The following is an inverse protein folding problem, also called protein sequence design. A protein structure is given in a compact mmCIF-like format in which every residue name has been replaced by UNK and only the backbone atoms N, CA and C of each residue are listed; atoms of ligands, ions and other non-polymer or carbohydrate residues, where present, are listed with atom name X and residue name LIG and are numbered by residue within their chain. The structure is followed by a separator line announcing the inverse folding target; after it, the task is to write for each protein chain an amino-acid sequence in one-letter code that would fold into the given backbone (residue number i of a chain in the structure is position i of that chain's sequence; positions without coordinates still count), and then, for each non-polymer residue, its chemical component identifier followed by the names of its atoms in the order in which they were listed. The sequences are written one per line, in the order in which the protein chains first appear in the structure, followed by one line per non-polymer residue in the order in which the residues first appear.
data_IF_673251952121
#
_entry.id   IF_673251952121
#
_cell.length_a   1.000
_cell.length_b   1.000
_cell.length_c   1.000
_cell.angle_alpha   90.00
_cell.angle_beta   90.00
_cell.angle_gamma   90.00
#
_symmetry.space_group_name_H-M   'P 1'
#
loop_
_entity.id
_entity.type
_entity.pdbx_description
1 polymer ?
#
# COMPACT_ATOMS: atom_id res chain seq x y z
N UNK A 1 62.99 -51.25 54.44
CA UNK A 1 61.65 -50.35 55.18
C UNK A 1 61.85 -49.03 54.06
N UNK A 2 60.77 -48.40 54.04
CA UNK A 2 60.71 -46.83 52.87
C UNK A 2 62.12 -45.84 52.21
N UNK A 3 61.61 -46.26 50.82
CA UNK A 3 61.79 -45.35 50.65
C UNK A 3 60.87 -44.03 50.33
N UNK A 4 60.85 -43.02 49.25
CA UNK A 4 61.85 -41.71 49.50
C UNK A 4 61.02 -40.31 49.46
N UNK A 5 61.88 -39.36 48.95
CA UNK A 5 61.96 -38.15 48.48
C UNK A 5 62.52 -36.84 49.11
N UNK A 6 62.69 -35.94 48.08
CA UNK A 6 62.65 -36.09 46.55
C UNK A 6 63.39 -34.60 46.21
N UNK A 7 64.40 -34.64 45.18
CA UNK A 7 65.25 -33.68 44.74
C UNK A 7 64.21 -31.99 44.41
N UNK A 8 64.75 -31.08 44.49
CA UNK A 8 64.92 -29.85 44.02
C UNK A 8 64.54 -29.33 43.03
N UNK A 9 64.36 -28.07 42.54
CA UNK A 9 64.10 -27.54 41.54
C UNK A 9 63.06 -26.76 40.37
N UNK A 10 62.32 -26.13 40.45
CA UNK A 10 62.09 -25.21 39.22
C UNK A 10 60.75 -24.31 39.40
N UNK A 11 61.19 -23.17 39.55
CA UNK A 11 60.51 -21.78 39.02
C UNK A 11 59.24 -21.92 37.92
N UNK A 12 58.26 -21.09 38.27
CA UNK A 12 57.78 -20.88 36.87
C UNK A 12 56.35 -19.93 37.44
N UNK A 13 56.43 -18.75 37.15
CA UNK A 13 55.03 -18.03 37.01
C UNK A 13 54.06 -18.46 36.47
N UNK A 14 52.56 -18.17 37.42
CA UNK A 14 51.04 -18.47 37.19
C UNK A 14 50.36 -17.13 36.96
N UNK A 15 50.96 -16.65 35.82
CA UNK A 15 50.05 -15.00 36.10
C UNK A 15 48.30 -15.73 35.26
N UNK A 16 47.46 -15.00 36.24
CA UNK A 16 46.03 -15.58 35.60
C UNK A 16 45.76 -15.27 34.22
N UNK A 17 45.72 -15.87 33.14
CA UNK A 17 45.48 -15.90 31.82
C UNK A 17 43.81 -15.96 31.72
N UNK A 18 43.13 -15.00 31.92
CA UNK A 18 41.86 -14.63 31.52
C UNK A 18 41.95 -14.58 30.15
N UNK A 19 41.16 -16.18 29.76
CA UNK A 19 41.16 -16.37 28.01
C UNK A 19 39.80 -15.93 27.91
N UNK A 20 39.62 -14.28 27.45
CA UNK A 20 38.02 -14.09 27.34
C UNK A 20 38.38 -14.37 25.69
N UNK A 21 37.01 -15.20 25.85
CA UNK A 21 36.28 -15.64 24.54
C UNK A 21 35.91 -14.64 23.66
N UNK A 22 36.09 -14.24 23.04
CA UNK A 22 35.79 -12.87 21.99
C UNK A 22 35.11 -14.10 21.11
N UNK A 23 34.22 -13.95 21.33
CA UNK A 23 33.46 -14.52 19.88
C UNK A 23 32.84 -13.50 19.00
N UNK A 24 33.87 -13.80 18.24
CA UNK A 24 33.60 -13.08 16.16
C UNK A 24 32.20 -13.07 15.92
N UNK A 25 31.60 -12.33 16.21
CA UNK A 25 30.30 -12.24 15.81
C UNK A 25 31.19 -11.37 14.46
N UNK A 26 31.19 -12.49 13.51
CA UNK A 26 30.99 -12.13 11.67
C UNK A 26 29.96 -12.23 11.55
N UNK A 27 29.74 -10.62 11.27
CA UNK A 27 28.55 -9.70 10.66
C UNK A 27 28.23 -10.74 9.30
N UNK A 28 27.38 -11.36 9.31
CA UNK A 28 27.08 -12.09 7.93
C UNK A 28 26.59 -11.05 6.95
N UNK A 29 27.28 -10.74 6.31
CA UNK A 29 27.32 -9.76 5.56
C UNK A 29 26.34 -10.43 3.95
N UNK A 30 25.38 -9.97 4.31
CA UNK A 30 24.02 -10.23 2.82
C UNK A 30 24.79 -9.99 1.75
N UNK A 31 24.92 -11.40 1.17
CA UNK A 31 25.72 -11.37 -0.50
C UNK A 31 24.25 -11.28 -1.21
N UNK A 32 25.07 -9.91 -2.02
CA UNK A 32 24.33 -9.96 -3.17
C UNK A 32 24.52 -10.70 -4.37
N UNK A 33 23.92 -11.00 -4.97
CA UNK A 33 23.45 -12.24 -5.74
C UNK A 33 23.57 -11.54 -7.04
N UNK A 34 24.81 -11.55 -7.58
CA UNK A 34 24.36 -11.10 -9.52
C UNK A 34 23.67 -11.84 -10.69
N UNK A 35 22.83 -11.00 -11.76
CA UNK A 35 21.80 -11.03 -12.06
C UNK A 35 22.49 -12.46 -12.83
N UNK A 36 23.59 -12.83 -13.47
CA UNK A 36 24.19 -13.77 -14.25
C UNK A 36 24.00 -15.45 -13.28
N UNK A 37 24.70 -15.22 -11.35
CA UNK A 37 24.20 -15.70 -11.10
C UNK A 37 22.64 -16.68 -11.09
N UNK A 38 22.03 -15.61 -10.66
CA UNK A 38 20.17 -15.99 -10.79
C UNK A 38 20.01 -16.76 -12.38
N UNK A 39 20.33 -16.18 -13.23
CA UNK A 39 20.17 -16.13 -14.69
C UNK A 39 20.57 -17.99 -14.87
N UNK A 40 21.58 -18.29 -14.62
CA UNK A 40 22.54 -19.52 -14.69
C UNK A 40 21.98 -20.69 -13.60
N UNK A 41 21.27 -20.50 -12.63
CA UNK A 41 20.53 -20.97 -11.63
C UNK A 41 19.51 -21.83 -12.33
N UNK A 42 18.28 -20.54 -12.93
CA UNK A 42 17.17 -20.83 -13.94
C UNK A 42 17.74 -21.72 -14.82
N UNK A 43 18.61 -21.37 -15.23
CA UNK A 43 18.85 -22.01 -16.18
C UNK A 43 19.65 -23.31 -16.43
N UNK A 44 20.41 -23.87 -14.91
CA UNK A 44 20.56 -25.50 -14.96
C UNK A 44 19.34 -26.04 -14.12
N UNK A 45 18.40 -25.21 -13.56
CA UNK A 45 17.05 -25.94 -13.08
C UNK A 45 16.25 -26.53 -14.47
N UNK A 46 16.20 -26.43 -15.73
CA UNK A 46 15.53 -25.86 -16.76
C UNK A 46 14.11 -26.57 -17.04
N UNK A 47 14.04 -25.34 -16.02
CA UNK A 47 12.32 -24.87 -16.10
C UNK A 47 12.01 -24.41 -17.50
N UNK A 48 12.24 -23.60 -18.33
CA UNK A 48 11.88 -22.76 -19.26
C UNK A 48 12.64 -23.30 -20.45
N UNK A 49 11.69 -23.41 -21.74
CA UNK A 49 12.63 -24.06 -22.36
C UNK A 49 13.59 -23.01 -23.24
N UNK A 50 13.27 -21.74 -23.18
CA UNK A 50 13.97 -20.37 -23.80
C UNK A 50 14.21 -19.17 -22.89
N UNK A 51 15.57 -19.29 -22.67
CA UNK A 51 15.90 -18.30 -21.41
C UNK A 51 15.89 -17.04 -21.54
N UNK A 52 15.00 -16.22 -22.14
CA UNK A 52 15.28 -14.70 -22.01
C UNK A 52 14.21 -13.97 -20.87
N UNK A 53 15.41 -14.06 -19.66
CA UNK A 53 14.76 -13.53 -18.64
C UNK A 53 15.92 -12.06 -18.38
N UNK A 54 15.74 -11.46 -17.74
CA UNK A 54 16.16 -10.55 -16.74
C UNK A 54 16.21 -10.30 -15.41
N UNK A 55 17.47 -10.45 -14.48
CA UNK A 55 16.87 -10.72 -12.93
C UNK A 55 17.74 -9.68 -11.91
N UNK A 56 16.96 -9.14 -11.27
CA UNK A 56 18.07 -8.00 -10.00
C UNK A 56 17.34 -8.76 -8.78
N UNK A 57 18.67 -8.56 -8.04
CA UNK A 57 18.26 -9.16 -6.41
C UNK A 57 18.45 -7.81 -5.72
N UNK A 58 17.41 -7.67 -4.49
CA UNK A 58 17.13 -6.77 -3.51
C UNK A 58 16.92 -7.58 -2.68
N UNK A 59 17.63 -7.09 -1.57
CA UNK A 59 17.20 -7.07 0.33
C UNK A 59 16.88 -8.29 0.13
N UNK A 60 17.11 -9.33 -0.47
CA UNK A 60 17.02 -10.76 -0.29
C UNK A 60 15.64 -11.35 -0.88
N UNK A 61 15.26 -10.58 -2.00
CA UNK A 61 14.13 -10.63 -3.06
C UNK A 61 15.11 -10.51 -4.66
N UNK A 62 14.50 -11.57 -5.04
CA UNK A 62 14.78 -11.99 -6.63
C UNK A 62 13.84 -11.75 -7.24
N UNK A 63 13.63 -10.68 -8.39
CA UNK A 63 12.88 -10.00 -9.00
C UNK A 63 13.35 -10.62 -10.54
N UNK A 64 12.68 -11.56 -11.09
CA UNK A 64 12.48 -12.00 -12.26
C UNK A 64 11.68 -11.27 -13.28
N UNK A 65 11.97 -11.11 -14.34
CA UNK A 65 11.45 -10.51 -15.55
C UNK A 65 10.90 -11.50 -16.71
N UNK A 66 10.43 -11.66 -17.46
CA UNK A 66 9.89 -12.62 -18.76
C UNK A 66 9.01 -12.53 -19.09
N UNK A 67 9.38 -13.07 -20.45
CA UNK A 67 7.90 -12.32 -21.29
C UNK A 67 7.01 -14.26 -21.98
N UNK A 68 5.84 -13.82 -20.94
CA UNK A 68 5.04 -15.33 -21.52
C UNK A 68 3.87 -14.90 -22.21
N UNK A 69 2.78 -16.21 -22.78
CA UNK A 69 1.57 -16.22 -23.44
C UNK A 69 0.81 -15.51 -22.41
N UNK A 70 -0.31 -14.14 -22.73
CA UNK A 70 -1.20 -14.04 -22.33
C UNK A 70 -2.36 -14.60 -21.84
N UNK A 71 -2.17 -16.07 -22.56
CA UNK A 71 -3.33 -16.57 -22.52
C UNK A 71 -3.39 -17.79 -21.58
N UNK A 72 -1.63 -17.87 -20.72
CA UNK A 72 -0.89 -18.72 -20.28
C UNK A 72 -2.12 -19.02 -18.56
N UNK A 73 -2.59 -19.77 -18.25
CA UNK A 73 -3.28 -20.23 -17.00
C UNK A 73 -2.89 -19.68 -15.78
N UNK A 74 -3.60 -18.91 -15.00
CA UNK A 74 -2.67 -18.45 -13.75
C UNK A 74 -1.97 -19.53 -12.69
N UNK A 75 -2.65 -20.79 -12.75
CA UNK A 75 -2.37 -21.90 -11.97
C UNK A 75 -0.89 -22.14 -12.84
N UNK A 76 -0.35 -22.10 -13.93
CA UNK A 76 0.73 -22.62 -14.52
C UNK A 76 1.57 -21.13 -14.38
N UNK A 77 1.44 -20.38 -14.17
CA UNK A 77 2.20 -19.17 -14.01
C UNK A 77 2.63 -19.09 -12.24
N UNK A 78 1.90 -19.49 -11.43
CA UNK A 78 1.94 -19.67 -9.78
C UNK A 78 3.35 -21.10 -10.24
N UNK A 79 2.41 -21.79 -11.21
CA UNK A 79 3.70 -23.12 -10.66
C UNK A 79 4.98 -22.69 -11.46
N UNK A 80 4.99 -21.97 -12.72
CA UNK A 80 6.60 -21.55 -13.01
C UNK A 80 7.06 -20.34 -11.44
N UNK A 81 6.74 -19.65 -11.37
CA UNK A 81 7.15 -18.88 -9.82
C UNK A 81 7.61 -19.83 -9.10
N UNK A 82 6.65 -21.05 -8.31
CA UNK A 82 7.24 -21.74 -7.68
C UNK A 82 8.83 -22.49 -7.57
N UNK A 83 8.65 -23.12 -9.15
CA UNK A 83 9.76 -23.58 -9.56
C UNK A 83 11.00 -23.10 -9.74
N UNK A 84 11.06 -21.55 -10.12
CA UNK A 84 12.04 -20.53 -10.04
C UNK A 84 12.49 -20.40 -8.31
N UNK A 85 11.56 -20.06 -8.05
CA UNK A 85 11.52 -20.05 -6.33
C UNK A 85 12.35 -21.05 -5.54
N UNK A 86 11.98 -22.34 -5.92
CA UNK A 86 12.32 -23.52 -5.48
C UNK A 86 14.10 -23.85 -5.55
N UNK A 87 14.14 -23.40 -7.16
CA UNK A 87 15.79 -23.63 -8.22
C UNK A 87 16.33 -22.50 -7.32
N UNK A 88 16.24 -21.58 -6.93
CA UNK A 88 17.40 -20.30 -6.06
C UNK A 88 17.55 -20.65 -4.92
N UNK A 89 16.21 -21.44 -4.28
CA UNK A 89 16.09 -21.30 -2.67
C UNK A 89 17.33 -22.42 -1.97
N UNK A 90 17.23 -23.45 -3.47
CA UNK A 90 18.36 -25.10 -3.31
C UNK A 90 19.58 -24.44 -3.36
N UNK A 91 19.81 -23.40 -4.21
CA UNK A 91 21.06 -22.91 -4.53
C UNK A 91 21.47 -22.11 -3.08
N UNK A 92 20.90 -21.30 -3.11
CA UNK A 92 20.74 -19.85 -2.23
C UNK A 92 20.39 -19.52 -1.20
N UNK A 93 20.09 -20.76 -0.36
CA UNK A 93 18.91 -21.02 0.98
C UNK A 93 19.42 -19.64 2.07
N UNK A 94 20.31 -19.10 2.28
CA UNK A 94 20.50 -17.83 3.29
C UNK A 94 20.08 -16.29 2.75
N UNK A 95 20.18 -16.72 1.08
CA UNK A 95 20.34 -15.44 0.61
C UNK A 95 18.71 -14.76 0.27
N UNK A 96 18.02 -15.81 -0.43
CA UNK A 96 16.81 -16.01 -1.37
C UNK A 96 15.75 -15.69 0.09
N UNK A 97 15.06 -14.81 0.23
CA UNK A 97 13.88 -14.49 1.51
C UNK A 97 13.03 -14.95 0.24
N UNK A 98 12.57 -14.09 -0.72
CA UNK A 98 11.43 -14.24 -1.79
C UNK A 98 12.15 -13.90 -3.47
N UNK A 99 10.81 -14.49 -4.24
CA UNK A 99 11.15 -14.71 -5.50
C UNK A 99 9.75 -13.74 -6.13
N UNK A 100 9.87 -12.96 -7.11
CA UNK A 100 9.04 -12.41 -7.25
C UNK A 100 8.91 -12.26 -9.09
N UNK A 101 8.44 -13.30 -9.62
CA UNK A 101 8.01 -13.53 -10.90
C UNK A 101 7.20 -12.23 -12.19
N UNK A 102 8.19 -11.28 -13.22
CA UNK A 102 6.98 -10.16 -13.53
C UNK A 102 6.61 -11.21 -15.24
N UNK A 103 5.89 -11.61 -15.51
CA UNK A 103 5.10 -12.50 -16.72
C UNK A 103 4.69 -10.90 -17.86
N UNK A 104 5.31 -10.49 -18.43
CA UNK A 104 5.09 -9.78 -19.25
C UNK A 104 4.11 -10.21 -20.85
N UNK A 105 2.96 -10.06 -20.94
CA UNK A 105 2.45 -10.39 -22.52
C UNK A 105 3.40 -9.36 -23.48
N UNK A 106 3.92 -10.87 -24.58
CA UNK A 106 4.71 -10.84 -25.73
C UNK A 106 3.96 -9.67 -26.96
N UNK A 107 2.28 -9.34 -27.02
CA UNK A 107 2.00 -8.79 -27.65
C UNK A 107 1.69 -7.36 -26.82
N UNK A 108 1.44 -7.25 -25.52
CA UNK A 108 0.82 -6.21 -25.26
C UNK A 108 2.48 -5.81 -23.81
N UNK A 109 3.42 -5.17 -24.62
CA UNK A 109 4.38 -5.27 -23.41
C UNK A 109 3.93 -4.29 -22.12
N UNK A 110 2.70 -3.54 -22.04
CA UNK A 110 2.33 -2.32 -21.01
C UNK A 110 1.55 -3.82 -20.52
N UNK A 111 1.35 -5.06 -20.48
CA UNK A 111 0.49 -6.00 -19.50
C UNK A 111 1.64 -6.35 -18.89
N UNK A 112 1.75 -6.28 -17.27
CA UNK A 112 2.05 -7.65 -16.35
C UNK A 112 1.27 -8.29 -15.31
N UNK A 113 1.55 -9.44 -15.60
CA UNK A 113 0.90 -10.66 -14.50
C UNK A 113 2.27 -10.79 -13.07
N UNK A 114 1.95 -10.66 -12.16
CA UNK A 114 3.21 -10.70 -11.29
C UNK A 114 2.76 -11.60 -10.34
N UNK A 115 3.68 -13.16 -9.81
CA UNK A 115 3.23 -13.72 -8.66
C UNK A 115 4.40 -13.62 -7.82
N UNK A 116 4.49 -13.65 -6.68
CA UNK A 116 5.52 -13.35 -5.52
C UNK A 116 5.54 -14.41 -4.58
N UNK A 117 6.44 -15.41 -4.42
CA UNK A 117 6.56 -16.62 -3.60
C UNK A 117 7.46 -16.11 -2.53
N UNK A 118 6.63 -16.21 -1.28
CA UNK A 118 8.41 -15.90 -0.08
C UNK A 118 8.34 -17.53 0.22
N UNK A 119 10.04 -17.48 0.80
CA UNK A 119 10.31 -18.57 1.44
C UNK A 119 9.51 -19.54 2.26
N UNK A 120 9.01 -18.70 3.53
CA UNK A 120 8.03 -19.18 4.40
C UNK A 120 7.38 -20.16 3.84
N UNK A 121 6.33 -20.25 2.81
CA UNK A 121 5.68 -20.51 1.49
C UNK A 121 6.14 -22.20 1.12
N UNK A 122 7.44 -21.58 0.57
CA UNK A 122 8.33 -22.83 -0.09
C UNK A 122 8.88 -23.87 0.78
N UNK A 123 8.85 -23.57 2.12
CA UNK A 123 9.44 -24.41 3.39
C UNK A 123 8.75 -24.98 3.82
N UNK A 124 7.12 -24.39 4.16
CA UNK A 124 6.20 -25.42 4.76
C UNK A 124 5.73 -26.20 3.55
N UNK A 125 5.47 -26.00 2.42
CA UNK A 125 5.70 -26.83 1.63
C UNK A 125 6.53 -28.14 1.20
N UNK A 126 7.86 -28.17 1.36
CA UNK A 126 9.02 -28.91 1.82
C UNK A 126 8.65 -29.61 2.52
N UNK A 127 8.17 -28.86 4.35
CA UNK A 127 8.19 -29.84 5.43
C UNK A 127 7.18 -30.86 4.50
N UNK A 128 6.13 -30.89 4.13
CA UNK A 128 4.97 -31.57 4.24
C UNK A 128 3.56 -30.99 5.00
N UNK A 129 4.01 -29.69 5.19
CA UNK A 129 2.95 -28.80 5.92
C UNK A 129 1.91 -28.64 5.65
N UNK A 130 1.61 -28.19 4.05
CA UNK A 130 0.73 -27.56 3.37
C UNK A 130 0.94 -28.58 1.71
N UNK A 131 -0.37 -29.07 1.06
CA UNK A 131 -0.20 -30.02 0.14
C UNK A 131 -0.46 -28.51 -1.38
N UNK A 132 -0.03 -29.14 -2.28
CA UNK A 132 0.26 -28.85 -3.31
C UNK A 132 -0.92 -27.86 -4.11
N UNK A 133 -2.25 -28.10 -3.80
CA UNK A 133 -3.25 -27.25 -3.97
C UNK A 133 -3.43 -26.04 -3.11
N UNK A 134 -3.01 -26.48 -1.43
CA UNK A 134 -2.74 -25.52 -0.85
C UNK A 134 -1.89 -23.93 -1.26
N UNK A 135 -0.64 -24.76 -1.63
CA UNK A 135 0.49 -23.81 -1.95
C UNK A 135 0.03 -22.82 -2.64
N UNK A 136 -0.45 -23.25 -4.07
CA UNK A 136 -1.44 -22.80 -5.20
C UNK A 136 -2.34 -21.83 -5.25
N UNK A 137 -2.90 -22.08 -4.03
CA UNK A 137 -4.53 -21.17 -3.93
C UNK A 137 -3.70 -19.92 -2.51
N UNK A 138 -2.87 -20.03 -2.13
CA UNK A 138 -2.43 -18.89 -1.00
C UNK A 138 -1.35 -18.07 -2.09
N UNK A 139 -0.92 -18.16 -3.33
CA UNK A 139 -0.33 -17.62 -4.24
C UNK A 139 -1.16 -16.60 -5.26
N UNK A 140 -1.33 -15.68 -5.18
CA UNK A 140 -1.63 -14.28 -5.68
C UNK A 140 -1.36 -14.12 -6.68
N UNK A 141 -1.79 -14.32 -8.11
CA UNK A 141 -1.25 -13.56 -9.47
C UNK A 141 -1.89 -11.94 -9.87
N UNK A 142 -1.41 -11.04 -9.41
CA UNK A 142 -1.97 -9.76 -9.65
C UNK A 142 -1.59 -9.31 -10.81
N UNK A 143 -2.53 -8.56 -11.63
CA UNK A 143 -2.70 -8.00 -13.17
C UNK A 143 -1.86 -6.95 -12.78
N UNK A 144 -1.17 -6.06 -13.50
CA UNK A 144 -0.52 -4.66 -13.61
C UNK A 144 -0.31 -3.81 -15.05
N UNK A 145 0.18 -3.08 -14.96
CA UNK A 145 0.82 -2.19 -16.09
C UNK A 145 1.84 -1.85 -15.79
N UNK A 146 2.81 -2.61 -16.96
CA UNK A 146 4.25 -2.67 -16.84
C UNK A 146 5.10 -1.56 -16.37
N UNK A 147 5.86 -1.53 -14.60
CA UNK A 147 6.54 -0.53 -14.54
C UNK A 147 7.83 -1.29 -15.03
N UNK A 148 7.78 -0.74 -16.26
CA UNK A 148 9.10 -1.18 -17.08
C UNK A 148 10.44 -0.96 -15.97
N UNK A 149 11.17 -1.75 -15.79
CA UNK A 149 12.41 -2.02 -14.96
C UNK A 149 13.38 -1.22 -15.62
N UNK A 150 13.87 -0.30 -15.77
CA UNK A 150 14.57 0.80 -17.01
C UNK A 150 15.26 0.86 -15.22
N UNK A 151 16.49 0.52 -15.58
CA UNK A 151 17.47 1.15 -14.89
C UNK A 151 17.48 2.66 -15.30
N UNK A 152 17.19 3.48 -14.28
CA UNK A 152 17.15 5.25 -14.89
C UNK A 152 16.01 5.90 -14.55
N UNK A 153 15.93 6.51 -13.37
CA UNK A 153 15.13 7.51 -12.98
C UNK A 153 14.06 7.25 -13.27
N UNK A 154 12.98 6.61 -11.92
CA UNK A 154 11.77 6.20 -11.97
C UNK A 154 10.97 7.44 -12.27
N UNK A 155 10.12 7.64 -13.42
CA UNK A 155 9.14 8.91 -14.22
C UNK A 155 8.06 8.38 -13.08
N UNK A 156 8.09 9.39 -12.37
CA UNK A 156 6.88 9.56 -11.06
C UNK A 156 5.46 9.92 -11.46
N UNK A 157 4.92 9.23 -12.91
CA UNK A 157 4.01 9.48 -13.55
C UNK A 157 2.41 8.60 -13.49
N UNK A 158 2.17 7.85 -12.43
CA UNK A 158 1.41 6.95 -12.19
C UNK A 158 1.39 5.88 -10.65
N UNK A 159 1.82 6.60 -9.38
CA UNK A 159 1.51 6.13 -8.11
C UNK A 159 0.13 6.00 -8.25
N UNK A 160 -0.63 4.83 -8.17
CA UNK A 160 -2.04 5.30 -7.60
C UNK A 160 -2.44 5.04 -5.97
N UNK A 161 -3.50 5.46 -5.38
CA UNK A 161 -3.88 5.45 -4.05
C UNK A 161 -3.91 4.11 -3.43
N UNK A 162 -4.31 3.09 -4.28
CA UNK A 162 -4.11 1.62 -3.53
C UNK A 162 -2.60 0.90 -3.12
N UNK A 163 -1.81 1.62 -4.30
CA UNK A 163 -0.20 1.05 -3.97
C UNK A 163 0.67 1.91 -2.93
N UNK A 164 -0.45 3.01 -2.37
CA UNK A 164 0.63 3.88 -0.86
C UNK A 164 -0.07 3.08 0.02
N UNK A 165 -1.72 2.59 -0.12
CA UNK A 165 -2.25 2.08 1.63
C UNK A 165 -1.63 0.62 1.67
N UNK A 166 -1.12 0.00 0.10
CA UNK A 166 -0.67 -1.29 0.32
C UNK A 166 1.01 -1.50 0.69
N UNK A 167 1.52 -0.35 0.86
CA UNK A 167 2.93 -0.40 1.16
C UNK A 167 2.98 -0.09 2.61
N UNK A 168 4.16 -1.05 3.38
CA UNK A 168 4.68 -1.20 4.47
C UNK A 168 5.91 -1.27 4.64
N UNK A 169 6.29 0.15 5.07
CA UNK A 169 7.93 0.51 5.87
C UNK A 169 8.64 -1.12 6.07
N UNK A 170 9.56 -0.96 5.86
CA UNK A 170 10.44 -2.13 6.06
C UNK A 170 11.28 -2.22 7.47
N UNK A 171 11.57 -2.86 8.37
CA UNK A 171 12.09 -2.24 9.51
C UNK A 171 13.85 -1.76 9.81
N UNK A 172 13.95 -1.24 10.30
CA UNK A 172 15.37 -0.25 10.23
C UNK A 172 15.69 0.88 10.57
N UNK A 173 16.69 1.55 10.09
CA UNK A 173 16.72 3.00 10.27
C UNK A 173 15.06 3.99 10.69
N UNK A 174 15.22 4.76 12.01
CA UNK A 174 13.94 5.20 11.89
C UNK A 174 12.89 4.96 11.66
N UNK A 175 12.64 3.94 11.90
CA UNK A 175 10.79 3.09 11.28
C UNK A 175 10.04 3.83 11.80
N UNK A 176 9.31 3.76 13.34
CA UNK A 176 8.64 4.32 14.40
C UNK A 176 8.12 6.21 13.36
N UNK A 177 9.24 6.92 12.87
CA UNK A 177 9.52 8.07 12.10
C UNK A 177 8.39 7.92 10.58
N UNK A 178 9.17 6.94 9.87
CA UNK A 178 8.59 6.48 8.21
C UNK A 178 7.61 5.98 8.55
N UNK A 179 6.97 5.08 9.43
CA UNK A 179 5.86 4.62 9.74
C UNK A 179 4.87 6.11 10.09
N UNK A 180 5.78 6.78 10.39
CA UNK A 180 4.19 7.87 10.66
C UNK A 180 4.63 8.94 9.27
N UNK A 181 5.41 8.73 8.71
CA UNK A 181 5.55 9.07 7.45
C UNK A 181 4.71 9.23 6.29
N UNK A 182 4.35 7.67 6.21
CA UNK A 182 3.94 6.95 5.42
C UNK A 182 2.35 7.35 5.17
N UNK A 183 2.16 7.01 7.01
CA UNK A 183 0.29 7.45 7.05
C UNK A 183 0.54 8.64 6.71
N UNK A 184 0.85 9.83 6.96
CA UNK A 184 0.72 10.98 6.51
C UNK A 184 0.68 10.98 4.77
N UNK A 185 1.41 10.16 4.20
CA UNK A 185 1.40 10.66 2.97
C UNK A 185 -0.16 9.22 2.37
N UNK A 186 -0.18 8.70 2.71
CA UNK A 186 -1.57 7.76 2.46
C UNK A 186 -2.42 8.54 2.80
N UNK A 187 -2.95 9.45 3.90
CA UNK A 187 -3.64 10.77 4.32
C UNK A 187 -3.64 11.44 2.82
N UNK A 188 -2.26 12.07 2.07
CA UNK A 188 -2.34 12.89 1.33
C UNK A 188 -3.24 12.07 -0.15
N UNK A 189 -2.59 10.87 -0.44
CA UNK A 189 -2.77 10.40 -1.32
C UNK A 189 -4.77 9.89 -1.33
N UNK A 190 -5.04 9.70 -0.15
CA UNK A 190 -7.10 9.35 -0.06
C UNK A 190 -7.48 10.94 -0.09
N UNK A 191 -6.91 12.11 -0.04
CA UNK A 191 -7.78 13.37 0.06
C UNK A 191 -7.47 13.86 -1.58
N UNK A 192 -6.86 13.09 -2.33
CA UNK A 192 -6.57 13.95 -3.73
C UNK A 192 -5.71 14.86 -4.14
N UNK A 193 -4.70 15.07 -2.86
CA UNK A 193 -3.38 16.33 -2.93
C UNK A 193 -2.65 15.28 -4.01
N UNK A 194 -1.61 16.13 -4.51
CA UNK A 194 -0.84 15.80 -5.53
C UNK A 194 0.82 15.02 -4.54
N UNK A 195 0.15 13.51 -4.00
CA UNK A 195 1.25 12.70 -3.45
C UNK A 195 2.11 11.75 -4.44
N UNK A 196 2.28 12.35 -5.77
CA UNK A 196 3.16 10.94 -6.35
C UNK A 196 4.75 11.64 -6.23
N UNK A 197 4.73 13.14 -6.12
CA UNK A 197 6.22 13.70 -5.99
C UNK A 197 6.38 12.95 -4.19
N UNK A 198 5.79 13.62 -3.47
CA UNK A 198 6.16 12.87 -2.36
C UNK A 198 6.26 11.29 -1.63
N UNK A 199 5.57 10.48 -2.38
CA UNK A 199 5.51 9.05 -2.36
C UNK A 199 7.10 8.76 -3.28
N UNK A 200 7.70 9.57 -4.11
CA UNK A 200 9.02 9.09 -4.97
C UNK A 200 9.93 9.37 -4.29
N UNK A 201 9.50 10.36 -3.59
CA UNK A 201 11.25 10.90 -2.39
C UNK A 201 10.90 10.03 -1.53
N UNK A 202 9.71 9.60 -0.68
CA UNK A 202 9.75 8.38 0.25
C UNK A 202 10.68 7.26 -0.30
N UNK A 203 9.87 6.51 -1.28
CA UNK A 203 10.39 5.35 -1.90
C UNK A 203 12.37 5.77 -2.31
N UNK A 204 12.64 6.94 -2.04
CA UNK A 204 14.40 6.95 -2.75
C UNK A 204 14.50 7.16 -0.84
N UNK A 205 14.10 7.66 0.01
CA UNK A 205 14.64 7.57 1.39
C UNK A 205 14.81 6.19 2.35
N UNK A 206 13.25 5.20 1.55
CA UNK A 206 13.32 4.13 1.84
C UNK A 206 14.59 2.64 0.91
N UNK A 207 15.19 3.02 0.01
CA UNK A 207 16.16 2.76 -0.89
C UNK A 207 17.13 3.34 -0.59
N UNK A 208 17.69 4.37 0.22
CA UNK A 208 18.87 4.78 1.05
C UNK A 208 18.85 3.71 2.24
N UNK A 209 17.39 3.55 2.78
CA UNK A 209 17.72 3.09 4.44
C UNK A 209 18.34 1.82 4.05
N UNK A 210 17.37 0.91 2.99
CA UNK A 210 17.77 -0.30 2.74
C UNK A 210 19.13 -0.79 2.06
N UNK A 211 19.71 0.18 1.84
CA UNK A 211 21.21 0.03 1.17
C UNK A 211 22.10 0.35 2.45
N UNK A 212 21.69 0.66 3.73
CA UNK A 212 22.32 1.10 4.89
C UNK A 212 22.72 2.34 5.14
N UNK A 213 22.03 2.99 4.28
CA UNK A 213 22.11 4.46 4.68
C UNK A 213 21.62 5.21 6.16
N UNK A 214 22.51 5.79 7.21
CA UNK A 214 22.02 6.35 8.45
C UNK A 214 22.87 7.27 8.71
N UNK A 215 22.46 8.13 9.59
CA UNK A 215 23.15 9.35 10.32
C UNK A 215 22.60 10.99 9.26
N UNK A 216 23.26 11.68 9.58
CA UNK A 216 22.75 13.25 9.44
C UNK A 216 22.29 13.15 8.16
N UNK A 217 22.62 12.75 7.06
CA UNK A 217 22.42 13.10 5.66
C UNK A 217 21.40 12.69 5.62
N UNK A 218 20.82 11.27 5.90
CA UNK A 218 19.39 10.62 6.09
C UNK A 218 18.63 11.21 7.02
N UNK A 219 18.97 12.34 7.67
CA UNK A 219 18.30 12.83 8.26
C UNK A 219 17.97 14.15 7.80
N UNK A 220 18.37 14.78 7.42
CA UNK A 220 18.36 15.85 6.59
C UNK A 220 17.33 15.46 5.76
N UNK A 221 17.53 14.77 4.75
CA UNK A 221 16.50 14.08 3.84
C UNK A 221 15.35 13.82 4.39
N UNK A 222 14.84 12.95 5.57
CA UNK A 222 14.01 12.46 6.45
C UNK A 222 13.22 14.22 6.68
N UNK A 223 13.79 15.14 7.26
CA UNK A 223 13.32 16.50 7.88
C UNK A 223 12.54 17.04 6.47
N UNK A 224 13.62 17.33 5.25
CA UNK A 224 12.82 17.83 3.87
C UNK A 224 11.80 17.20 3.54
N UNK A 225 12.01 15.81 3.14
CA UNK A 225 10.59 15.25 3.14
C UNK A 225 9.69 15.22 3.81
N UNK A 226 9.45 15.56 5.04
CA UNK A 226 8.73 15.35 6.55
C UNK A 226 8.14 17.14 6.25
N UNK A 227 8.74 17.99 5.95
CA UNK A 227 8.21 19.07 5.57
C UNK A 227 7.30 19.58 4.41
N UNK A 228 8.05 18.64 2.94
CA UNK A 228 7.33 18.84 1.99
C UNK A 228 6.04 17.79 2.37
N UNK A 229 5.78 16.83 2.90
CA UNK A 229 4.77 16.13 3.08
C UNK A 229 3.26 16.64 4.02
N UNK A 230 4.12 17.43 4.67
CA UNK A 230 3.13 18.91 5.54
C UNK A 230 2.58 19.43 4.61
N UNK A 231 3.30 19.99 3.74
CA UNK A 231 2.73 20.99 2.71
C UNK A 231 1.71 20.52 1.70
N UNK A 232 2.06 19.04 1.64
CA UNK A 232 1.33 18.72 0.53
C UNK A 232 -0.40 18.24 1.09
N UNK A 233 -0.28 18.12 2.65
CA UNK A 233 -1.21 18.38 3.36
C UNK A 233 -2.36 19.21 3.53
N UNK A 234 -1.72 20.27 3.62
CA UNK A 234 -2.14 21.95 3.80
C UNK A 234 -3.01 22.36 2.38
N UNK A 235 -1.86 21.94 2.01
CA UNK A 235 -2.42 22.57 0.27
C UNK A 235 -3.70 21.71 -0.20
N UNK A 236 -3.70 19.88 -0.04
CA UNK A 236 -5.28 19.68 -0.22
C UNK A 236 -5.91 19.41 0.50
N UNK A 237 -5.91 19.99 1.75
CA UNK A 237 -7.15 20.67 2.71
C UNK A 237 -7.44 21.81 1.93
N UNK A 238 -7.07 22.43 1.46
CA UNK A 238 -7.34 23.84 1.02
C UNK A 238 -8.28 23.66 0.22
N UNK A 239 -7.39 23.25 -1.06
CA UNK A 239 -8.15 22.56 -2.36
C UNK A 239 -9.66 21.91 -1.52
N UNK A 240 -9.62 20.91 -0.75
CA UNK A 240 -11.39 20.31 -0.26
C UNK A 240 -12.11 21.10 0.06
N UNK A 241 -11.27 22.51 0.97
CA UNK A 241 -12.39 23.87 1.31
C UNK A 241 -12.82 24.65 0.32
N UNK A 242 -12.29 24.69 -0.69
CA UNK A 242 -12.23 26.22 -1.36
C UNK A 242 -12.77 24.82 -2.36
N UNK A 243 -13.21 24.18 -3.30
CA UNK A 243 -14.43 23.29 -4.01
C UNK A 243 -15.71 23.21 -2.95
N UNK A 244 -15.46 22.81 -1.92
CA UNK A 244 -16.57 22.66 -1.01
C UNK A 244 -17.25 24.28 -0.75
N UNK A 245 -16.71 25.71 -0.48
CA UNK A 245 -17.09 26.39 -0.78
C UNK A 245 -17.76 26.60 -2.45
N UNK A 246 -17.15 26.47 -3.10
CA UNK A 246 -17.61 26.42 -4.61
C UNK A 246 -18.57 25.56 -4.72
N UNK A 247 -18.59 24.41 -4.01
CA UNK A 247 -19.91 23.75 -4.62
C UNK A 247 -21.11 24.18 -3.66
N UNK A 248 -20.88 25.06 -2.59
CA UNK A 248 -22.31 25.76 -2.00
C UNK A 248 -22.26 26.81 -2.34
N UNK A 249 -21.91 27.41 -3.02
CA UNK A 249 -21.68 29.10 -4.07
C UNK A 249 -23.07 28.08 -5.12
N UNK A 250 -22.58 27.23 -5.63
CA UNK A 250 -23.34 26.58 -7.26
C UNK A 250 -24.46 26.51 -6.53
N UNK A 251 -24.70 25.65 -5.39
CA UNK A 251 -25.97 25.65 -4.88
C UNK A 251 -26.53 26.61 -3.92
N UNK A 252 -25.88 27.63 -3.90
CA UNK A 252 -26.76 29.01 -3.67
C UNK A 252 -27.47 29.82 -4.86
N UNK A 253 -26.33 30.12 -5.81
CA UNK A 253 -26.72 30.21 -7.09
C UNK A 253 -28.10 29.28 -7.94
N UNK A 254 -28.06 27.89 -8.17
CA UNK A 254 -29.34 27.34 -8.43
C UNK A 254 -30.64 27.09 -7.31
N UNK A 255 -30.22 26.96 -6.00
CA UNK A 255 -31.72 27.41 -5.25
C UNK A 255 -32.37 28.68 -5.53
N UNK A 256 -31.32 29.65 -5.60
CA UNK A 256 -31.55 31.09 -6.01
C UNK A 256 -32.35 31.37 -7.15
N UNK A 257 -32.20 30.55 -8.01
CA UNK A 257 -32.54 30.38 -9.77
C UNK A 257 -33.48 29.61 -9.87
N UNK A 258 -33.73 28.93 -9.37
CA UNK A 258 -34.89 27.63 -9.38
C UNK A 258 -35.69 27.47 -8.50
N UNK A 259 -37.08 27.76 -9.14
CA UNK A 259 -38.40 27.40 -7.91
C UNK A 259 -38.25 26.20 -7.83
N UNK A 260 -37.78 25.57 -6.67
CA UNK A 260 -37.28 24.48 -6.67
C UNK A 260 -38.38 23.75 -5.50
N UNK A 261 -39.25 24.87 -5.20
CA UNK A 261 -40.58 24.56 -4.40
C UNK A 261 -41.78 24.21 -5.65
N UNK A 262 -41.62 24.56 -7.16
CA UNK A 262 -42.57 24.46 -7.94
C UNK A 262 -42.84 23.25 -8.27
N UNK A 263 -41.57 22.29 -8.39
CA UNK A 263 -42.12 20.97 -8.74
C UNK A 263 -42.39 20.53 -7.25
N UNK A 264 -43.06 19.23 -6.94
CA UNK A 264 -42.88 17.91 -5.68
C UNK A 264 -41.90 17.52 -5.76
N UNK A 265 -41.58 16.51 -4.79
CA UNK A 265 -40.70 15.95 -4.37
C UNK A 265 -41.15 14.35 -5.53
N UNK A 266 -40.25 14.14 -6.27
CA UNK A 266 -39.98 12.29 -6.89
C UNK A 266 -40.79 11.50 -6.42
N UNK A 267 -41.22 10.61 -6.85
CA UNK A 267 -41.46 9.57 -5.95
C UNK A 267 -40.13 8.75 -5.76
N UNK A 268 -40.39 7.42 -4.80
CA UNK A 268 -39.10 6.67 -3.96
C UNK A 268 -38.76 6.82 -2.50
N UNK A 269 -37.98 6.62 -2.43
CA UNK A 269 -37.80 5.91 -1.10
C UNK A 269 -37.94 7.69 -0.44
N UNK A 270 -38.83 7.03 1.17
CA UNK A 270 -39.08 8.78 2.00
C UNK A 270 -40.20 9.46 0.95
N UNK A 271 -40.94 9.14 0.17
CA UNK A 271 -41.60 9.90 -0.63
C UNK A 271 -42.61 10.90 -0.05
N UNK A 272 -43.35 9.93 0.81
CA UNK A 272 -44.36 10.68 1.75
C UNK A 272 -43.84 11.72 2.61
N UNK A 273 -42.63 11.43 3.18
CA UNK A 273 -42.08 12.03 4.35
C UNK A 273 -41.54 13.51 3.37
N UNK A 274 -40.79 13.40 2.37
CA UNK A 274 -40.17 14.45 1.44
C UNK A 274 -41.66 15.20 1.15
N UNK A 275 -42.59 14.83 1.01
CA UNK A 275 -43.71 15.96 0.60
C UNK A 275 -43.88 16.50 1.57
N UNK A 276 -43.70 16.10 3.20
CA UNK A 276 -44.35 16.89 4.03
C UNK A 276 -43.09 17.90 4.27
N UNK A 277 -42.13 17.95 3.99
CA UNK A 277 -41.05 18.40 4.42
C UNK A 277 -41.32 19.64 3.18
N UNK A 278 -41.51 19.00 2.02
CA UNK A 278 -41.97 20.28 0.87
C UNK A 278 -42.68 21.46 1.51
N UNK A 279 -44.08 20.50 1.17
CA UNK A 279 -45.30 21.47 1.92
C UNK A 279 -44.49 22.47 3.30
N UNK A 280 -43.94 22.14 4.05
CA UNK A 280 -43.70 22.91 5.13
C UNK A 280 -42.84 24.19 4.36
N UNK A 281 -42.03 23.94 4.18
CA UNK A 281 -40.92 25.08 3.44
C UNK A 281 -41.94 25.65 2.59
N UNK A 282 -42.75 25.57 1.61
CA UNK A 282 -43.60 26.40 0.68
C UNK A 282 -44.24 27.19 1.61
N UNK A 283 -45.27 26.47 2.79
CA UNK A 283 -46.00 27.17 3.81
C UNK A 283 -44.76 28.30 4.71
N UNK A 284 -43.71 27.74 4.93
CA UNK A 284 -43.07 29.40 5.29
C UNK A 284 -42.08 29.98 4.31
N UNK A 285 -42.33 29.76 3.28
CA UNK A 285 -42.29 31.09 1.76
C UNK A 285 -43.50 31.87 2.22
N UNK A 286 -44.43 31.46 1.85
CA UNK A 286 -45.61 32.08 2.18
C UNK A 286 -45.88 33.01 3.15
N UNK A 287 -45.45 32.55 3.96
CA UNK A 287 -45.25 33.34 5.26
C UNK A 287 -43.92 34.62 5.55
N UNK A 288 -43.18 34.41 4.45
CA UNK A 288 -42.35 35.35 4.34
C UNK A 288 -40.84 35.24 4.92
N UNK A 289 -40.18 33.60 5.17
CA UNK A 289 -39.79 32.95 6.49
C UNK A 289 -38.71 33.44 4.87
N UNK A 290 -37.63 33.33 5.32
CA UNK A 290 -36.19 33.12 4.46
C UNK A 290 -36.07 31.46 4.65
N UNK A 291 -36.15 30.55 3.91
CA UNK A 291 -36.29 29.17 3.56
C UNK A 291 -35.14 28.63 2.57
N UNK A 292 -34.09 29.98 2.32
CA UNK A 292 -32.87 29.66 1.91
C UNK A 292 -31.61 28.54 2.38
N UNK A 293 -31.54 28.12 3.64
CA UNK A 293 -31.08 27.43 4.30
C UNK A 293 -31.83 26.30 4.63
N UNK A 294 -33.02 26.37 4.09
CA UNK A 294 -33.81 25.15 4.38
C UNK A 294 -33.72 24.28 3.24
N UNK A 295 -34.28 25.24 2.12
CA UNK A 295 -33.98 24.48 0.67
C UNK A 295 -32.97 24.04 0.61
N UNK A 296 -31.91 24.55 0.38
CA UNK A 296 -30.63 23.29 0.81
C UNK A 296 -30.66 22.31 1.11
N UNK A 297 -30.58 21.82 2.21
CA UNK A 297 -30.63 20.73 3.24
C UNK A 297 -31.62 19.92 3.02
N UNK A 298 -33.24 20.18 2.04
CA UNK A 298 -34.37 19.20 1.16
C UNK A 298 -33.80 18.93 0.22
N UNK A 299 -32.60 19.98 -0.61
CA UNK A 299 -32.23 19.81 -2.22
C UNK A 299 -31.13 18.54 -2.01
N UNK A 300 -30.32 18.37 -0.93
CA UNK A 300 -29.08 17.24 -1.26
C UNK A 300 -29.68 15.93 -0.75
N UNK A 301 -31.17 16.41 0.24
CA UNK A 301 -31.76 14.93 1.15
C UNK A 301 -32.42 14.44 -0.66
N UNK A 302 -33.10 15.29 -1.70
CA UNK A 302 -33.59 14.80 -2.67
C UNK A 302 -32.94 13.85 -3.48
N UNK A 303 -31.78 15.02 -3.89
CA UNK A 303 -30.52 13.90 -4.33
C UNK A 303 -29.81 12.67 -4.07
N UNK A 304 -29.79 13.30 -2.60
CA UNK A 304 -29.33 11.78 -1.64
C UNK A 304 -30.30 10.62 -1.91
N UNK A 305 -31.39 10.64 -1.91
CA UNK A 305 -32.43 9.46 -1.72
C UNK A 305 -32.69 9.18 -3.37
N UNK A 306 -33.21 9.90 -4.12
CA UNK A 306 -32.63 9.87 -5.54
C UNK A 306 -31.53 8.54 -6.31
N UNK A 307 -30.66 8.95 -5.51
CA UNK A 307 -29.12 8.50 -6.25
C UNK A 307 -29.09 7.08 -5.24
N UNK A 308 -29.21 7.04 -3.89
CA UNK A 308 -28.75 5.76 -3.30
C UNK A 308 -30.06 5.38 -2.28
N UNK A 309 -31.00 5.60 -2.51
CA UNK A 309 -32.12 4.97 -2.29
C UNK A 309 -32.21 4.99 -0.25
N UNK A 310 -32.72 3.52 0.28
CA UNK A 310 -32.89 3.60 1.28
C UNK A 310 -31.39 3.14 1.62
N UNK A 311 -31.09 4.08 2.83
CA UNK A 311 -29.61 3.98 3.15
C UNK A 311 -29.91 4.73 5.27
N UNK A 312 -29.04 3.97 5.95
CA UNK A 312 -29.29 4.50 7.23
C UNK A 312 -28.66 6.14 7.23
N UNK A 313 -27.51 6.38 6.15
CA UNK A 313 -27.59 7.97 5.94
C UNK A 313 -28.55 8.41 5.74
N UNK A 314 -28.93 7.94 4.62
CA UNK A 314 -30.46 9.27 4.01
C UNK A 314 -31.34 9.03 4.88
N UNK A 315 -31.89 7.84 6.07
CA UNK A 315 -32.87 7.99 6.79
C UNK A 315 -32.53 9.48 7.84
N UNK A 316 -31.26 8.98 8.02
CA UNK A 316 -30.57 10.53 9.50
C UNK A 316 -31.31 11.73 8.86
N UNK A 317 -30.68 12.04 7.27
CA UNK A 317 -30.67 13.51 6.26
C UNK A 317 -32.11 13.61 6.30
N UNK A 318 -33.18 12.81 5.71
CA UNK A 318 -34.18 13.02 5.87
C UNK A 318 -34.89 13.25 7.51
N UNK A 319 -34.49 12.73 8.52
CA UNK A 319 -35.18 13.51 9.81
C UNK A 319 -34.44 14.37 10.73
N UNK A 320 -32.97 14.65 9.97
CA UNK A 320 -32.44 16.11 9.90
C UNK A 320 -33.65 17.04 9.09
N UNK A 321 -33.62 16.75 7.87
CA UNK A 321 -34.53 17.91 7.26
C UNK A 321 -35.86 18.03 8.34
N UNK A 322 -36.44 17.43 8.26
CA UNK A 322 -37.99 16.95 9.09
C UNK A 322 -37.74 18.19 10.60
N UNK A 323 -36.87 17.95 11.21
CA UNK A 323 -36.64 18.26 12.06
C UNK A 323 -36.28 19.97 12.34
N UNK A 324 -35.75 20.65 11.38
CA UNK A 324 -34.99 21.82 10.71
C UNK A 324 -36.44 22.65 10.07
N UNK A 325 -37.28 21.99 9.50
CA UNK A 325 -38.62 22.52 9.53
C UNK A 325 -39.63 22.59 10.30
N UNK A 326 -39.24 21.71 11.66
CA UNK A 326 -39.89 21.89 12.66
C UNK A 326 -41.48 20.69 12.53
N UNK A 327 -41.39 19.65 12.04
CA UNK A 327 -41.73 18.20 11.58
C UNK A 327 -40.99 17.25 12.82
N UNK A 328 -41.83 16.72 13.43
CA UNK A 328 -41.29 15.59 14.63
C UNK A 328 -41.07 14.36 13.82
N UNK A 329 -39.96 14.15 13.38
CA UNK A 329 -39.18 12.74 12.86
C UNK A 329 -40.21 11.62 13.44
N UNK A 330 -40.51 10.65 12.34
CA UNK A 330 -41.02 9.29 12.73
C UNK A 330 -39.71 8.41 12.59
N UNK A 331 -39.51 7.80 13.84
CA UNK A 331 -38.85 6.02 12.87
C UNK A 331 -38.80 5.85 11.63
N UNK A 332 -37.81 5.73 10.83
CA UNK A 332 -37.64 4.53 10.24
C UNK A 332 -37.42 3.02 10.16
#
# INVERSE_FOLDING_TARGET
MRSPNNKILTSTLIAALCISTQSLTQSAHARTLSEAEIIQTIHVAKIFKTPNFRATFSDGTVIVNMYRNPNAPERDLKIDAVLVTKALRDRYPADVKAVSMNFYDQTNRAAVRQCTVPEQMIKRFASGGITQDDLLSFLTVTKGAAVVATTGRASVSSVSVEQVKRYLPVEGYRFEDRITLWQKLREVATKGGNFQQAWAQFMQLEALINNGAQGSETDRFFQALQTATSQAIESAQAHITAQTMQDNIKLEQSVANADFLGTAPHPGFAYIRRTAIWNALRQKRAQGVDISWFVRSFAACEKACLTSGDTPTNRQLVQGVERQVGINPLPF
#
